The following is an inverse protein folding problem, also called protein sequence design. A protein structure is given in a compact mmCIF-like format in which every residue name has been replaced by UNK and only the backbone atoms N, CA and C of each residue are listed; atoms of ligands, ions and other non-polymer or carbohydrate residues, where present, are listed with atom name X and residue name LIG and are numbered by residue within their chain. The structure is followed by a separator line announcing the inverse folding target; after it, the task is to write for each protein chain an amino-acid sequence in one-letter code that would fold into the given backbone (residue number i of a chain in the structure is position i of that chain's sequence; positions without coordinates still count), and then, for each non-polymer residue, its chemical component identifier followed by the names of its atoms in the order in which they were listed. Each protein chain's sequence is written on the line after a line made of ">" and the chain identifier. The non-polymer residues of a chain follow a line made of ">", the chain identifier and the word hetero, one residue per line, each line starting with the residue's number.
data_IF_777822021509
#
_entry.id   IF_777822021509
#
_cell.length_a   1.000
_cell.length_b   1.000
_cell.length_c   1.000
_cell.angle_alpha   90.00
_cell.angle_beta   90.00
_cell.angle_gamma   90.00
#
_symmetry.space_group_name_H-M   'P 1'
#
loop_
_entity.id
_entity.type
_entity.pdbx_description
1 polymer ?
#
# COMPACT_ATOMS: atom_id res chain seq x y z
N UNK A 1 -0.81 14.22 -8.53
CA UNK A 1 -0.43 13.00 -7.28
C UNK A 1 -1.54 12.66 -6.90
N UNK A 2 -2.59 11.29 -6.71
CA UNK A 2 -3.75 10.89 -6.60
C UNK A 2 -3.86 11.62 -4.85
N UNK A 3 -4.82 12.35 -4.91
CA UNK A 3 -4.98 12.84 -3.29
C UNK A 3 -6.13 11.86 -2.69
N UNK A 4 -7.31 12.02 -3.44
CA UNK A 4 -8.80 11.05 -3.33
C UNK A 4 -8.73 9.84 -4.66
N UNK A 5 -9.19 8.58 -4.22
CA UNK A 5 -9.50 7.90 -5.29
C UNK A 5 -10.91 7.23 -5.04
N UNK A 6 -12.05 6.98 -5.78
CA UNK A 6 -12.99 6.32 -5.38
C UNK A 6 -12.88 4.85 -6.04
N UNK A 7 -13.39 3.95 -5.06
CA UNK A 7 -13.17 2.41 -5.78
C UNK A 7 -15.14 1.92 -5.33
N UNK A 8 -15.49 1.67 -6.14
CA UNK A 8 -16.79 1.27 -5.67
C UNK A 8 -17.51 2.39 -5.40
N UNK A 9 -18.45 1.83 -4.05
CA UNK A 9 -19.06 3.15 -3.08
C UNK A 9 -18.26 3.74 -2.56
N UNK A 10 -17.23 3.06 -2.16
CA UNK A 10 -16.12 3.77 -1.23
C UNK A 10 -15.09 4.96 -1.59
N UNK A 11 -15.06 5.91 -1.70
CA UNK A 11 -13.91 6.96 -1.44
C UNK A 11 -13.04 7.39 -0.22
N UNK A 12 -11.64 7.42 -0.60
CA UNK A 12 -10.57 7.12 -0.25
C UNK A 12 -9.71 8.29 -0.36
N UNK A 13 -9.35 8.99 0.88
CA UNK A 13 -7.89 9.90 0.53
C UNK A 13 -6.83 8.90 0.94
N UNK A 14 -5.98 9.94 0.11
CA UNK A 14 -3.96 9.17 0.32
C UNK A 14 -3.93 9.84 1.09
N UNK A 15 -3.31 8.98 2.46
CA UNK A 15 -3.10 9.64 3.67
C UNK A 15 -1.58 9.74 3.70
N UNK A 16 -0.64 8.69 3.13
CA UNK A 16 0.64 8.57 3.18
C UNK A 16 1.01 7.55 2.47
N UNK A 17 2.34 7.48 2.18
CA UNK A 17 3.35 6.63 2.03
C UNK A 17 3.24 5.32 2.41
N UNK A 18 3.10 3.48 2.13
CA UNK A 18 3.28 2.79 3.06
C UNK A 18 4.73 2.44 3.32
N UNK A 19 5.59 2.84 4.21
CA UNK A 19 7.06 1.67 4.62
C UNK A 19 6.67 0.69 5.12
N UNK A 20 7.77 -0.05 4.37
CA UNK A 20 7.83 -1.38 4.86
C UNK A 20 8.45 -2.03 6.22
N UNK A 21 8.13 -3.03 6.93
CA UNK A 21 9.02 -3.87 7.66
C UNK A 21 9.01 -5.20 7.62
N UNK A 22 9.97 -5.81 8.50
CA UNK A 22 10.37 -6.94 8.39
C UNK A 22 9.43 -7.67 7.98
N UNK A 23 7.95 -7.81 8.57
CA UNK A 23 7.14 -8.49 8.02
C UNK A 23 6.89 -9.23 6.58
N UNK A 24 7.12 -7.89 5.73
CA UNK A 24 6.81 -8.42 4.25
C UNK A 24 7.99 -9.61 3.82
N UNK A 25 9.33 -9.94 4.71
CA UNK A 25 10.15 -10.87 4.09
C UNK A 25 10.18 -12.75 5.03
N UNK A 26 8.71 -12.34 5.52
CA UNK A 26 8.26 -13.84 5.74
C UNK A 26 7.77 -14.71 4.60
N UNK A 27 8.84 -15.79 4.42
CA UNK A 27 7.64 -16.83 3.20
C UNK A 27 6.29 -17.04 3.74
N UNK A 28 5.16 -17.04 2.92
CA UNK A 28 3.62 -17.70 3.17
C UNK A 28 3.67 -18.77 3.13
N UNK A 29 4.63 -19.64 2.22
CA UNK A 29 3.88 -21.37 3.15
C UNK A 29 4.82 -21.85 3.93
N UNK A 30 6.04 -21.37 4.86
CA UNK A 30 7.19 -21.96 5.16
C UNK A 30 7.30 -21.25 6.83
N UNK A 31 7.07 -20.20 6.90
CA UNK A 31 7.20 -18.71 7.74
C UNK A 31 8.64 -18.74 7.77
N UNK A 32 9.52 -19.09 7.26
CA UNK A 32 10.73 -18.51 7.21
C UNK A 32 10.76 -17.21 7.04
N UNK A 33 12.04 -16.32 7.52
CA UNK A 33 12.36 -15.11 7.10
C UNK A 33 13.47 -14.62 6.32
N UNK A 34 13.74 -14.18 5.31
CA UNK A 34 14.93 -13.34 4.22
C UNK A 34 15.35 -12.49 4.24
N UNK A 35 16.20 -11.58 3.57
CA UNK A 35 16.12 -10.38 3.43
C UNK A 35 15.83 -9.51 1.98
N UNK A 36 15.02 -10.60 1.38
CA UNK A 36 13.97 -9.45 0.54
C UNK A 36 12.82 -9.36 0.92
N UNK A 37 11.99 -8.89 0.62
CA UNK A 37 12.19 -7.78 -0.33
C UNK A 37 12.96 -6.33 0.19
N UNK A 38 13.22 -6.48 1.49
CA UNK A 38 13.33 -4.90 2.12
C UNK A 38 14.90 -4.42 1.59
N UNK A 39 15.72 -5.28 1.52
CA UNK A 39 17.10 -5.32 0.60
C UNK A 39 16.82 -4.68 -1.11
N UNK A 40 16.03 -5.15 -1.48
CA UNK A 40 15.52 -4.57 -3.24
C UNK A 40 14.72 -2.66 -2.81
N UNK A 41 14.28 -2.74 -1.74
CA UNK A 41 13.52 -2.01 -1.23
C UNK A 41 14.72 -1.02 -0.89
N UNK A 42 15.48 -1.21 0.15
CA UNK A 42 16.77 -0.03 0.46
C UNK A 42 17.38 0.13 -1.05
N UNK A 43 17.60 -0.72 -2.24
CA UNK A 43 18.19 0.32 -2.93
C UNK A 43 17.51 1.08 -4.23
N UNK A 44 16.48 0.84 -4.18
CA UNK A 44 15.40 1.23 -5.36
C UNK A 44 14.27 2.53 -5.11
N UNK A 45 13.46 2.66 -3.31
CA UNK A 45 12.53 2.65 -2.90
C UNK A 45 12.97 3.64 -1.39
N UNK A 46 13.87 3.86 -1.13
CA UNK A 46 14.27 4.62 0.02
C UNK A 46 13.76 6.30 -0.62
N UNK A 47 12.59 6.41 0.50
CA UNK A 47 12.54 7.49 0.54
C UNK A 47 12.22 8.19 2.32
N UNK A 48 12.72 9.26 2.63
CA UNK A 48 13.01 9.76 4.04
C UNK A 48 13.23 8.97 4.76
N UNK A 49 14.66 7.78 4.57
CA UNK A 49 15.06 7.00 5.51
C UNK A 49 13.75 5.63 5.82
N UNK A 50 13.17 5.67 5.09
CA UNK A 50 12.23 4.44 4.92
C UNK A 50 11.87 3.99 3.96
N UNK A 51 11.57 1.96 3.46
CA UNK A 51 11.76 1.28 2.66
C UNK A 51 10.43 1.69 1.83
N UNK A 52 9.66 2.35 0.80
CA UNK A 52 8.68 2.54 0.72
C UNK A 52 8.05 1.71 -0.16
N UNK A 53 6.89 1.26 -0.31
CA UNK A 53 6.08 0.43 -1.10
C UNK A 53 4.65 0.41 -1.22
N UNK A 54 3.71 1.17 -1.82
CA UNK A 54 2.36 1.51 -1.63
C UNK A 54 1.65 2.59 -0.97
N UNK A 55 0.78 2.73 -0.94
CA UNK A 55 0.23 4.10 -0.16
C UNK A 55 -1.01 3.35 0.74
N UNK A 56 -1.12 4.18 2.20
CA UNK A 56 -2.18 3.99 3.11
C UNK A 56 -2.90 5.12 2.29
N UNK A 57 -4.76 4.35 2.76
CA UNK A 57 -5.61 5.33 2.30
C UNK A 57 -6.42 5.27 3.72
N UNK A 58 -7.58 6.06 3.45
CA UNK A 58 -8.89 5.85 4.63
C UNK A 58 -9.78 6.31 3.98
N UNK A 59 -11.24 5.37 4.25
CA UNK A 59 -12.52 5.85 3.70
C UNK A 59 -12.85 6.70 4.59
N UNK A 60 -13.88 7.49 3.58
CA UNK A 60 -14.25 9.08 4.07
C UNK A 60 -15.56 8.55 4.37
N UNK A 61 -16.20 7.55 4.50
CA UNK A 61 -16.72 6.85 4.73
C UNK A 61 -17.26 5.89 5.08
N UNK A 62 -18.47 4.46 5.54
CA UNK A 62 -18.59 2.80 5.22
C UNK A 62 -18.87 2.86 3.65
N UNK A 63 -19.30 1.43 3.61
CA UNK A 63 -19.52 1.06 2.00
C UNK A 63 -18.66 -0.24 1.65
N UNK A 64 -18.89 -0.99 0.53
CA UNK A 64 -18.32 -2.56 0.09
C UNK A 64 -17.21 -2.08 -1.07
N UNK A 65 -16.67 -2.43 -1.04
CA UNK A 65 -15.65 -2.76 -2.32
C UNK A 65 -15.74 -3.85 -2.36
N UNK A 66 -16.09 -4.08 -3.87
CA UNK A 66 -15.41 -5.74 -4.24
C UNK A 66 -14.47 -6.26 -5.24
N UNK A 67 -14.34 -7.19 -5.92
CA UNK A 67 -13.21 -7.58 -6.87
C UNK A 67 -14.23 -7.50 -8.18
N UNK A 68 -13.52 -6.32 -9.46
CA UNK A 68 -14.19 -5.68 -10.01
C UNK A 68 -14.20 -3.96 -9.92
N UNK A 69 -14.91 -3.94 -8.94
CA UNK A 69 -15.39 -2.16 -9.20
C UNK A 69 -14.33 -1.36 -9.83
N UNK A 70 -14.85 -0.05 -10.20
CA UNK A 70 -13.87 0.76 -10.83
C UNK A 70 -12.69 1.39 -10.05
N UNK A 71 -11.60 1.70 -10.17
CA UNK A 71 -11.07 2.77 -9.23
C UNK A 71 -11.28 4.08 -10.21
N UNK A 72 -11.41 5.27 -9.76
CA UNK A 72 -11.70 6.36 -10.29
C UNK A 72 -11.00 7.37 -9.23
N UNK A 73 -9.75 7.89 -10.41
CA UNK A 73 -9.26 9.09 -9.67
C UNK A 73 -10.48 10.56 -9.58
N UNK A 74 -10.66 10.86 -8.39
CA UNK A 74 -11.50 12.03 -8.12
C UNK A 74 -11.07 13.29 -8.26
N UNK A 75 -9.74 13.33 -7.52
CA UNK A 75 -8.38 14.09 -6.65
C UNK A 75 -6.88 13.99 -7.23
#
# INVERSE_FOLDING_TARGET
>A
RWSRVAVGEVVLRVAKPCGRCVVTTTDQGTADRGAEPLHSLGRHRRVDGKLVFGQNLVPLGPGTVRVGDPVRIVE
#
